data_IF_494839873573
#
_entry.id   IF_494839873573
#
_cell.length_a   1.000
_cell.length_b   1.000
_cell.length_c   1.000
_cell.angle_alpha   90.00
_cell.angle_beta   90.00
_cell.angle_gamma   90.00
#
_symmetry.space_group_name_H-M   'P 1'
#
loop_
_entity.id
_entity.type
_entity.pdbx_description
1 polymer ?
#
# COMPACT_ATOMS: atom_id res chain seq x y z
N UNK A 1 2.11 -19.38 31.55
CA UNK A 1 2.66 -18.31 30.04
C UNK A 1 3.32 -19.09 29.15
N UNK A 2 3.13 -19.26 27.74
CA UNK A 2 4.03 -19.28 27.27
C UNK A 2 5.10 -18.40 27.03
N UNK A 3 5.90 -18.31 26.57
CA UNK A 3 7.44 -17.34 26.59
C UNK A 3 7.56 -16.91 25.02
N UNK A 4 7.97 -16.06 25.14
CA UNK A 4 8.52 -15.74 23.44
C UNK A 4 8.95 -16.99 22.65
N UNK A 5 10.30 -17.68 23.02
CA UNK A 5 10.91 -18.60 22.70
C UNK A 5 9.86 -19.90 22.34
N UNK A 6 8.49 -19.80 23.25
CA UNK A 6 7.75 -21.88 22.54
C UNK A 6 7.05 -20.85 21.07
N UNK A 7 6.78 -19.62 21.21
CA UNK A 7 6.28 -19.00 19.37
C UNK A 7 7.58 -19.34 18.61
N UNK A 8 8.61 -18.98 18.55
CA UNK A 8 9.60 -19.15 17.82
C UNK A 8 9.62 -20.71 17.42
N UNK A 9 9.61 -21.69 18.54
CA UNK A 9 10.06 -23.12 18.21
C UNK A 9 8.80 -23.48 17.64
N UNK A 10 7.34 -22.89 17.63
CA UNK A 10 6.47 -23.36 17.28
C UNK A 10 6.09 -22.96 15.38
N UNK A 11 6.83 -21.35 15.57
CA UNK A 11 7.11 -21.35 14.07
C UNK A 11 7.98 -21.51 13.43
N UNK A 12 9.44 -22.34 14.18
CA UNK A 12 10.57 -23.11 12.70
C UNK A 12 10.14 -24.54 12.57
N UNK A 13 9.01 -25.18 13.66
CA UNK A 13 7.92 -26.49 13.27
C UNK A 13 7.32 -26.26 12.18
N UNK A 14 6.37 -25.37 12.28
CA UNK A 14 5.51 -24.86 10.91
C UNK A 14 6.04 -24.51 10.01
N UNK A 15 7.54 -23.64 10.00
CA UNK A 15 8.19 -23.60 8.45
C UNK A 15 8.51 -24.72 7.85
N UNK A 16 8.84 -25.94 8.61
CA UNK A 16 9.39 -27.06 8.49
C UNK A 16 8.65 -28.06 7.41
N UNK A 17 6.98 -27.77 8.24
CA UNK A 17 5.82 -28.91 8.33
C UNK A 17 4.80 -28.22 8.48
N UNK A 18 3.96 -27.35 7.51
CA UNK A 18 2.91 -26.28 7.74
C UNK A 18 1.47 -27.23 8.02
N UNK A 19 1.24 -28.41 7.63
CA UNK A 19 0.74 -29.33 7.69
C UNK A 19 0.07 -29.96 8.91
N UNK A 20 1.18 -30.60 9.25
CA UNK A 20 1.85 -31.52 10.62
C UNK A 20 0.71 -30.70 11.80
N UNK A 21 1.82 -28.92 12.16
CA UNK A 21 1.65 -27.79 12.95
C UNK A 21 -0.09 -26.88 12.94
N UNK A 22 -0.77 -27.15 11.89
CA UNK A 22 -2.24 -26.71 11.25
C UNK A 22 -3.02 -26.65 12.63
N UNK A 23 -3.17 -27.57 13.34
CA UNK A 23 -3.92 -27.32 14.76
C UNK A 23 -3.03 -26.47 15.35
N UNK A 24 -1.93 -26.58 16.07
CA UNK A 24 -1.31 -25.81 16.65
C UNK A 24 -1.53 -24.12 16.61
N UNK A 25 -1.18 -23.69 15.19
CA UNK A 25 -1.52 -22.79 14.77
C UNK A 25 -2.79 -21.99 14.78
N UNK A 26 -3.53 -23.27 14.96
CA UNK A 26 -5.54 -22.77 15.01
C UNK A 26 -5.92 -22.23 16.63
N UNK A 27 -4.71 -23.18 17.57
CA UNK A 27 -4.94 -22.80 19.23
C UNK A 27 -3.88 -21.22 19.59
N UNK A 28 -3.12 -20.98 18.64
CA UNK A 28 -2.42 -19.80 19.37
C UNK A 28 -3.42 -18.76 17.75
N UNK A 29 -4.28 -18.95 17.12
CA UNK A 29 -5.33 -18.13 16.43
C UNK A 29 -6.57 -17.72 17.95
N UNK A 30 -6.92 -19.44 18.26
CA UNK A 30 -8.18 -18.86 19.58
C UNK A 30 -7.60 -17.97 20.60
N UNK A 31 -6.12 -18.26 20.95
CA UNK A 31 -4.88 -17.42 22.48
C UNK A 31 -5.41 -16.36 21.75
N UNK A 32 -5.04 -15.45 20.44
CA UNK A 32 -4.91 -14.26 20.35
C UNK A 32 -6.51 -13.56 20.43
N UNK A 33 -7.58 -14.30 19.97
CA UNK A 33 -8.64 -14.06 20.19
C UNK A 33 -9.50 -13.60 21.37
N UNK A 34 -8.99 -14.40 22.29
CA UNK A 34 -8.88 -14.28 23.70
C UNK A 34 -8.32 -13.59 24.47
N UNK A 35 -7.02 -12.93 23.98
CA UNK A 35 -6.33 -11.76 24.47
C UNK A 35 -6.71 -10.41 23.95
N UNK A 36 -7.20 -10.85 23.12
CA UNK A 36 -7.92 -9.39 22.23
C UNK A 36 -9.15 -8.91 22.50
N UNK A 37 -10.09 -9.67 23.28
CA UNK A 37 -11.23 -9.61 23.88
C UNK A 37 -11.06 -8.68 25.22
N UNK A 38 -9.49 -9.44 26.04
CA UNK A 38 -9.90 -8.88 27.76
C UNK A 38 -9.64 -7.37 27.59
N UNK A 39 -10.45 -6.70 28.41
CA UNK A 39 -10.78 -5.66 29.13
C UNK A 39 -9.68 -4.49 28.98
N UNK A 40 -8.35 -5.04 28.90
CA UNK A 40 -7.06 -4.28 28.69
C UNK A 40 -5.74 -5.31 28.07
N UNK A 41 -6.51 -5.15 26.73
CA UNK A 41 -5.35 -5.95 25.92
C UNK A 41 -3.97 -6.32 26.40
N UNK A 42 -2.91 -7.05 26.59
CA UNK A 42 -1.71 -7.29 27.17
C UNK A 42 -0.36 -7.09 25.96
N UNK A 43 -0.81 -5.84 25.45
CA UNK A 43 -0.18 -5.01 24.09
C UNK A 43 1.71 -6.04 24.09
N UNK A 44 2.16 -5.77 25.16
CA UNK A 44 3.59 -6.94 24.99
C UNK A 44 3.21 -8.33 24.16
N UNK A 45 2.27 -9.31 24.78
CA UNK A 45 1.83 -10.72 24.49
C UNK A 45 0.95 -10.42 23.07
N UNK A 46 0.47 -9.30 22.63
CA UNK A 46 -0.84 -9.33 21.39
C UNK A 46 0.47 -9.45 20.18
N UNK A 47 1.31 -8.23 20.58
CA UNK A 47 2.36 -7.62 19.12
C UNK A 47 3.00 -9.12 18.50
N UNK A 48 3.79 -9.89 19.50
CA UNK A 48 4.32 -11.26 18.69
C UNK A 48 3.63 -12.42 18.78
N UNK A 49 2.90 -12.37 19.26
CA UNK A 49 1.53 -13.53 18.35
C UNK A 49 0.56 -12.61 17.74
N UNK A 50 0.47 -11.24 17.11
CA UNK A 50 -0.38 -11.13 15.51
C UNK A 50 0.89 -11.40 15.01
N UNK A 51 2.56 -11.09 15.00
CA UNK A 51 3.33 -10.95 14.37
C UNK A 51 3.78 -12.86 14.10
N UNK A 52 3.29 -14.03 14.57
CA UNK A 52 3.26 -15.20 14.54
C UNK A 52 2.33 -16.33 13.60
N UNK A 53 1.02 -15.44 14.21
CA UNK A 53 -0.27 -15.21 13.03
C UNK A 53 -0.01 -14.57 11.97
N UNK A 54 0.63 -13.49 11.19
CA UNK A 54 0.82 -13.51 10.20
C UNK A 54 1.74 -13.86 9.47
N UNK A 55 3.07 -13.95 10.40
CA UNK A 55 3.93 -15.18 9.77
C UNK A 55 3.45 -16.51 8.91
N UNK A 56 2.72 -16.59 9.46
CA UNK A 56 2.13 -18.53 9.20
C UNK A 56 0.96 -18.49 8.57
N UNK A 57 0.49 -16.71 8.27
CA UNK A 57 -1.28 -16.86 7.65
C UNK A 57 -1.03 -17.63 6.29
N UNK A 58 -0.59 -18.19 6.02
CA UNK A 58 -0.80 -19.11 4.56
C UNK A 58 -1.93 -20.59 5.00
N UNK A 59 -1.80 -20.82 6.45
CA UNK A 59 -2.09 -22.18 6.91
C UNK A 59 -3.75 -21.84 6.77
N UNK A 60 -4.01 -20.47 7.39
CA UNK A 60 -5.41 -20.19 7.22
C UNK A 60 -5.65 -18.87 6.92
N UNK A 61 -5.30 -17.94 5.89
CA UNK A 61 -5.01 -16.64 5.67
C UNK A 61 -6.81 -16.40 5.98
N UNK A 62 -7.94 -16.69 5.39
CA UNK A 62 -9.22 -15.99 5.91
C UNK A 62 -9.47 -16.01 7.34
N UNK A 63 -9.20 -16.90 8.37
CA UNK A 63 -9.08 -17.19 9.37
C UNK A 63 -8.44 -15.77 10.25
N UNK A 64 -7.70 -15.87 9.74
CA UNK A 64 -6.49 -14.88 10.32
C UNK A 64 -6.75 -13.14 9.96
N UNK A 65 -7.51 -13.26 8.79
CA UNK A 65 -7.54 -12.30 8.47
C UNK A 65 -9.06 -11.86 9.07
N UNK A 66 -10.08 -12.24 9.56
CA UNK A 66 -11.43 -12.20 9.58
C UNK A 66 -11.10 -11.80 11.16
N UNK A 67 -10.22 -12.77 12.09
CA UNK A 67 -9.74 -12.23 13.64
C UNK A 67 -9.06 -10.74 13.88
N UNK A 68 -8.32 -10.28 12.60
CA UNK A 68 -7.83 -9.20 13.07
C UNK A 68 -8.64 -8.29 13.13
N UNK A 69 -9.59 -8.50 11.50
CA UNK A 69 -10.59 -7.16 11.08
C UNK A 69 -11.54 -7.40 12.65
N UNK A 70 -12.50 -8.04 12.57
CA UNK A 70 -13.51 -7.93 14.05
C UNK A 70 -12.51 -7.33 15.16
N UNK A 71 -11.33 -7.93 15.62
CA UNK A 71 -10.83 -7.23 16.56
C UNK A 71 -10.69 -5.46 16.72
N UNK A 72 -10.48 -4.77 15.78
CA UNK A 72 -10.86 -3.36 15.59
C UNK A 72 -12.13 -2.67 16.22
N UNK A 73 -13.10 -3.60 16.45
CA UNK A 73 -14.39 -3.15 16.82
C UNK A 73 -14.16 -3.23 18.14
N UNK A 74 -13.77 -4.39 19.02
CA UNK A 74 -13.93 -4.74 20.34
C UNK A 74 -12.23 -3.71 21.23
N UNK A 75 -11.32 -3.68 20.42
CA UNK A 75 -10.60 -3.05 20.78
C UNK A 75 -10.57 -2.02 21.52
N UNK A 76 -10.93 -0.96 22.29
CA UNK A 76 -10.62 0.38 22.36
C UNK A 76 -9.11 1.35 22.52
N UNK A 77 -8.21 0.63 22.74
CA UNK A 77 -6.76 1.27 23.05
C UNK A 77 -6.37 1.75 21.61
N UNK A 78 -5.71 2.30 21.62
CA UNK A 78 -5.30 3.15 20.60
C UNK A 78 -3.71 2.18 19.66
N UNK A 79 -3.28 1.88 20.74
CA UNK A 79 -1.78 1.57 20.69
C UNK A 79 -1.82 -0.32 20.28
N UNK A 80 -2.99 -0.59 20.73
CA UNK A 80 -3.47 -1.91 20.59
C UNK A 80 -3.77 -1.94 19.27
N UNK A 81 -4.73 -1.23 18.44
CA UNK A 81 -5.03 -0.95 17.09
C UNK A 81 -4.21 -0.97 16.27
N UNK A 82 -3.39 0.18 16.45
CA UNK A 82 -1.96 0.28 15.79
C UNK A 82 -1.37 -1.14 15.33
N UNK A 83 -0.98 -2.07 16.19
CA UNK A 83 -0.79 -3.06 16.46
C UNK A 83 -1.48 -3.75 15.67
N UNK A 84 -2.78 -4.22 15.72
CA UNK A 84 -3.58 -5.14 14.61
C UNK A 84 -3.68 -4.18 13.13
N UNK A 85 -3.49 -3.52 12.91
CA UNK A 85 -3.69 -2.61 11.94
C UNK A 85 -2.54 -2.89 11.07
N UNK A 86 -0.98 -2.71 11.79
CA UNK A 86 0.26 -3.17 11.05
C UNK A 86 0.29 -4.68 10.84
N UNK A 87 -0.48 -5.37 11.82
CA UNK A 87 -0.87 -6.84 11.01
C UNK A 87 -1.78 -6.91 9.97
N UNK A 88 -2.63 -6.14 9.62
CA UNK A 88 -3.12 -5.84 8.34
C UNK A 88 -2.68 -5.40 7.27
N UNK A 89 -1.53 -4.70 7.45
CA UNK A 89 -0.63 -4.02 6.73
C UNK A 89 -0.22 -5.54 6.00
N UNK A 90 0.41 -6.24 7.05
CA UNK A 90 1.74 -7.21 6.01
C UNK A 90 0.45 -8.10 5.73
N UNK A 91 -0.82 -8.58 6.25
CA UNK A 91 -1.33 -9.61 5.75
C UNK A 91 -2.10 -9.18 3.83
N UNK A 92 -2.09 -7.71 3.77
CA UNK A 92 -1.90 -7.17 2.45
C UNK A 92 -0.88 -7.16 1.74
N UNK A 93 0.52 -6.85 2.34
CA UNK A 93 1.49 -7.51 1.51
C UNK A 93 1.40 -9.07 1.11
N UNK A 94 0.93 -9.82 1.86
CA UNK A 94 1.00 -11.11 1.48
C UNK A 94 -0.42 -11.27 0.50
N UNK A 95 -1.09 -10.52 0.25
CA UNK A 95 -1.85 -10.46 -0.32
C UNK A 95 -3.60 -11.38 0.14
N UNK A 96 -3.37 -10.95 1.58
CA UNK A 96 -4.43 -12.24 1.88
C UNK A 96 -5.77 -11.02 2.08
N UNK A 97 -5.69 -9.88 1.77
CA UNK A 97 -7.03 -9.17 1.94
C UNK A 97 -7.09 -8.29 0.15
N UNK A 98 -8.09 -6.99 0.15
CA UNK A 98 -7.75 -6.33 -0.57
C UNK A 98 -7.45 -5.11 -0.43
N UNK A 99 -6.89 -4.20 -1.07
CA UNK A 99 -6.29 -2.88 -0.97
C UNK A 99 -7.24 -1.90 -0.64
N UNK A 100 -8.49 -1.91 -1.09
CA UNK A 100 -9.76 -1.36 -0.92
C UNK A 100 -10.14 -1.57 0.65
N UNK A 101 -10.53 -2.56 0.73
CA UNK A 101 -10.69 -3.48 2.16
C UNK A 101 -9.68 -2.26 3.65
N UNK A 102 -8.02 -2.61 2.81
CA UNK A 102 -7.28 -1.97 4.01
C UNK A 102 -7.28 -1.10 4.16
N UNK A 103 -7.47 0.01 2.86
CA UNK A 103 -7.94 1.39 3.22
C UNK A 103 -9.43 1.90 3.92
N UNK A 104 -10.23 1.18 3.53
CA UNK A 104 -11.16 1.59 4.54
C UNK A 104 -11.35 1.05 6.33
N UNK A 105 -10.64 0.18 6.33
CA UNK A 105 -10.19 -0.17 7.64
C UNK A 105 -8.94 1.07 8.51
N UNK A 106 -8.38 1.05 7.54
CA UNK A 106 -7.01 2.00 8.35
C UNK A 106 -7.58 3.79 8.36
N UNK A 107 -8.36 4.28 7.58
CA UNK A 107 -9.14 4.86 7.69
C UNK A 107 -10.31 4.95 8.55
N UNK A 108 -11.08 4.39 8.95
CA UNK A 108 -12.42 4.06 10.30
C UNK A 108 -11.63 3.93 11.68
N UNK A 109 -10.31 3.32 11.69
CA UNK A 109 -9.64 2.61 12.94
C UNK A 109 -8.37 3.07 13.22
N UNK A 110 -7.68 3.68 12.27
CA UNK A 110 -6.02 4.64 12.21
C UNK A 110 -6.73 5.75 13.14
N UNK A 111 -6.02 6.06 14.68
CA UNK A 111 -5.85 7.42 15.11
C UNK A 111 -4.86 7.81 14.33
N UNK A 112 -3.55 7.30 14.19
CA UNK A 112 -2.61 8.68 13.36
C UNK A 112 -2.13 8.05 12.42
N UNK A 113 -2.97 8.67 11.45
CA UNK A 113 -3.36 8.85 10.00
C UNK A 113 -1.67 8.27 8.55
N UNK A 114 -1.43 10.00 9.56
CA UNK A 114 0.12 10.01 8.93
C UNK A 114 0.89 8.82 8.79
N UNK A 115 1.23 7.66 9.90
CA UNK A 115 1.75 6.90 10.62
C UNK A 115 1.61 5.59 9.14
N UNK A 116 0.14 5.50 8.73
CA UNK A 116 -0.38 4.59 7.38
C UNK A 116 0.48 5.20 5.96
N UNK A 117 0.36 6.37 5.59
CA UNK A 117 0.64 7.14 5.09
C UNK A 117 1.89 6.21 3.76
N UNK A 118 2.86 5.90 4.30
CA UNK A 118 4.29 5.28 3.46
C UNK A 118 3.11 3.87 3.04
N UNK A 119 2.94 3.27 4.16
CA UNK A 119 2.40 1.29 3.55
C UNK A 119 1.34 1.52 2.90
N UNK A 120 0.12 2.41 2.70
CA UNK A 120 -0.86 2.98 1.93
C UNK A 120 -0.45 3.28 0.53
N UNK A 121 0.59 4.42 0.22
CA UNK A 121 0.73 4.24 -1.11
C UNK A 121 1.21 3.44 -1.99
N UNK A 122 1.89 2.48 -1.42
CA UNK A 122 2.43 1.02 -2.22
C UNK A 122 1.13 0.00 -2.30
N UNK A 123 0.12 0.53 -1.64
CA UNK A 123 -0.89 -0.64 -2.14
C UNK A 123 -2.25 0.01 -3.14
N UNK A 124 -2.27 1.50 -2.99
CA UNK A 124 -2.94 2.20 -3.53
C UNK A 124 -3.29 1.87 -5.12
N UNK A 125 -4.54 1.23 -5.44
CA UNK A 125 -5.32 0.98 -6.83
C UNK A 125 -6.65 1.79 -6.75
N UNK A 126 -7.11 1.47 -8.17
CA UNK A 126 -8.29 2.01 -8.57
C UNK A 126 -9.75 1.84 -7.76
N UNK A 127 -9.26 0.32 -6.84
CA UNK A 127 -10.73 0.35 -5.98
C UNK A 127 -10.69 0.83 -5.20
N UNK A 128 -9.79 1.66 -4.63
CA UNK A 128 -9.43 2.54 -3.71
C UNK A 128 -10.18 3.64 -3.79
N UNK A 129 -10.64 4.13 -4.90
CA UNK A 129 -11.09 5.44 -5.13
C UNK A 129 -12.20 5.86 -4.34
N UNK A 130 -13.55 4.68 -4.35
CA UNK A 130 -14.46 4.94 -4.06
C UNK A 130 -14.69 5.04 -2.38
N UNK A 131 -13.45 4.35 -1.54
CA UNK A 131 -13.44 4.59 -0.48
C UNK A 131 -12.77 5.67 0.05
N UNK A 132 -11.92 6.52 -0.70
CA UNK A 132 -10.92 7.96 -0.31
C UNK A 132 -11.84 8.62 -0.55
N UNK A 133 -12.85 9.19 -1.56
CA UNK A 133 -13.66 9.37 -2.22
C UNK A 133 -14.77 10.14 -0.94
N UNK A 134 -15.30 9.04 -0.52
CA UNK A 134 -16.66 8.97 0.58
C UNK A 134 -15.86 9.52 1.67
N UNK A 135 -14.59 9.10 2.15
CA UNK A 135 -14.36 9.57 3.55
C UNK A 135 -13.53 11.16 3.69
N UNK A 136 -13.01 11.52 2.18
CA UNK A 136 -12.56 12.83 2.25
C UNK A 136 -13.89 13.88 2.35
N UNK A 137 -15.18 13.22 1.23
CA UNK A 137 -16.39 14.06 1.99
C UNK A 137 -17.10 14.06 3.25
N UNK A 138 -17.26 12.64 4.02
CA UNK A 138 -17.80 12.82 5.37
C UNK A 138 -16.99 12.67 6.58
N UNK A 139 -15.56 12.51 6.25
CA UNK A 139 -14.79 11.92 7.31
C UNK A 139 -14.66 13.29 8.16
N UNK A 140 -13.73 13.18 9.79
CA UNK A 140 -13.35 13.71 10.30
C UNK A 140 -12.26 14.87 9.19
N UNK A 141 -11.58 15.94 9.40
CA UNK A 141 -10.46 16.96 8.98
C UNK A 141 -9.36 16.03 9.30
N UNK A 142 -8.89 15.43 9.91
CA UNK A 142 -7.40 14.11 9.76
C UNK A 142 -7.94 13.31 8.77
N UNK A 143 -9.00 12.37 8.62
CA UNK A 143 -9.74 11.60 7.36
C UNK A 143 -9.73 12.08 6.12
N UNK A 144 -9.65 13.67 5.86
CA UNK A 144 -10.15 14.48 5.11
C UNK A 144 -8.66 14.24 4.40
N UNK A 145 -8.02 15.19 5.32
CA UNK A 145 -6.78 15.26 4.56
C UNK A 145 -5.89 14.49 4.36
N UNK A 146 -5.72 12.85 5.25
CA UNK A 146 -5.49 11.91 5.00
C UNK A 146 -5.88 11.09 3.50
N UNK A 147 -7.32 11.25 3.35
CA UNK A 147 -7.92 10.85 2.08
C UNK A 147 -7.62 11.72 0.71
N UNK A 148 -7.32 12.64 0.85
CA UNK A 148 -7.26 13.70 -0.13
C UNK A 148 -5.33 13.49 -0.44
N UNK A 149 -4.88 13.59 0.48
CA UNK A 149 -3.04 13.25 0.00
C UNK A 149 -3.26 11.51 -0.69
N UNK A 150 -4.33 10.75 -0.41
CA UNK A 150 -3.97 10.10 -0.91
C UNK A 150 -4.80 9.82 -2.61
N UNK A 151 -5.46 10.48 -2.43
CA UNK A 151 -6.28 10.76 -3.90
C UNK A 151 -5.39 10.93 -4.98
N UNK A 152 -4.60 12.25 -4.20
CA UNK A 152 -3.45 13.16 -4.82
C UNK A 152 -2.36 11.85 -5.54
N UNK A 153 -1.70 10.87 -4.66
CA UNK A 153 -1.38 10.03 -5.05
C UNK A 153 -1.66 9.00 -5.94
N UNK A 154 -2.39 8.32 -6.12
CA UNK A 154 -3.89 7.27 -6.37
C UNK A 154 -3.71 8.33 -8.01
N UNK A 155 -4.09 9.38 -8.41
CA UNK A 155 -4.05 9.99 -9.61
C UNK A 155 -2.99 10.13 -10.22
N UNK A 156 -1.44 10.16 -9.54
CA UNK A 156 -0.01 10.33 -9.94
C UNK A 156 0.01 9.18 -10.81
N UNK A 157 -0.28 8.02 -9.88
CA UNK A 157 0.07 7.01 -10.63
C UNK A 157 -0.49 6.39 -12.02
N UNK A 158 -1.39 6.91 -11.87
CA UNK A 158 -2.92 6.52 -12.75
C UNK A 158 -2.11 7.51 -14.39
N UNK A 159 -1.80 8.66 -13.98
CA UNK A 159 -1.82 9.88 -14.94
C UNK A 159 0.00 8.36 -15.45
N UNK A 160 0.64 8.38 -14.19
CA UNK A 160 2.39 7.86 -15.09
C UNK A 160 2.05 6.71 -15.84
N UNK A 161 1.31 5.87 -15.54
CA UNK A 161 0.76 4.74 -16.26
C UNK A 161 0.06 4.90 -17.76
N UNK A 162 -0.72 5.79 -17.77
CA UNK A 162 -1.17 6.11 -19.12
C UNK A 162 -0.04 6.85 -19.46
N UNK A 163 1.05 7.84 -19.64
CA UNK A 163 1.80 8.47 -20.36
C UNK A 163 2.78 7.71 -20.72
N UNK A 164 2.97 6.25 -20.08
CA UNK A 164 4.64 4.83 -20.19
C UNK A 164 3.30 4.28 -21.50
N UNK A 165 2.27 3.85 -21.54
CA UNK A 165 1.61 3.49 -22.63
C UNK A 165 1.92 4.21 -23.32
N UNK A 166 1.26 5.40 -23.63
CA UNK A 166 2.01 6.37 -24.76
C UNK A 166 2.99 6.28 -25.47
N UNK A 167 3.66 6.37 -24.56
CA UNK A 167 5.05 6.42 -25.73
C UNK A 167 5.57 5.24 -25.98
N UNK A 168 5.10 3.52 -25.27
CA UNK A 168 5.01 2.31 -26.07
C UNK A 168 4.63 2.52 -27.04
N UNK A 169 3.33 3.06 -27.27
CA UNK A 169 2.44 3.04 -28.71
C UNK A 169 3.46 3.72 -29.73
N UNK A 170 3.98 4.61 -29.70
CA UNK A 170 4.83 5.58 -30.48
C UNK A 170 5.78 5.42 -30.93
N UNK A 171 6.62 4.44 -29.62
CA UNK A 171 8.03 4.26 -30.44
C UNK A 171 7.32 2.63 -31.22
N UNK A 172 6.15 1.66 -31.21
CA UNK A 172 5.65 0.73 -31.57
C UNK A 172 5.50 1.15 -33.22
N UNK A 173 4.84 2.55 -33.44
CA UNK A 173 4.67 2.91 -34.75
C UNK A 173 5.78 3.50 -35.60
N UNK A 174 6.88 3.68 -34.66
CA UNK A 174 8.53 4.22 -35.41
C UNK A 174 8.70 2.50 -35.77
N UNK A 175 8.67 1.90 -35.41
CA UNK A 175 9.25 0.01 -35.56
C UNK A 175 8.46 -0.33 -37.04
N UNK A 176 7.60 0.26 -37.07
CA UNK A 176 6.50 0.01 -38.26
C UNK A 176 7.74 0.83 -40.04
N UNK A 177 8.27 1.66 -39.62
CA UNK A 177 8.48 2.93 -40.55
C UNK A 177 10.18 2.28 -40.88
N UNK A 178 11.07 1.58 -40.38
CA UNK A 178 12.06 0.93 -40.65
C UNK A 178 12.51 -0.37 -40.92
N UNK A 179 11.23 -0.62 -41.64
CA UNK A 179 10.68 -2.45 -42.14
C UNK A 179 10.27 -2.50 -43.79
N UNK A 180 11.31 -1.26 -44.18
CA UNK A 180 11.49 -1.71 -45.92
C UNK A 180 12.57 -1.35 -46.61
N UNK A 181 13.52 -2.78 -47.15
CA UNK A 181 13.94 -3.50 -48.16
C UNK A 181 15.51 -2.78 -47.77
N UNK A 182 16.74 -3.97 -48.02
CA UNK A 182 17.47 -3.84 -48.42
C UNK A 182 17.78 -3.05 -50.11
N UNK A 183 18.90 -2.89 -50.70
CA UNK A 183 19.11 -2.58 -52.36
C UNK A 183 18.42 -1.15 -52.77
N UNK A 184 19.60 -0.33 -53.21
CA UNK A 184 19.88 0.46 -54.74
C UNK A 184 21.08 1.50 -54.41
N UNK A 185 21.41 1.23 -55.46
CA UNK A 185 22.94 2.35 -55.25
C UNK A 185 22.18 4.28 -55.46
N UNK A 186 23.12 4.98 -55.27
CA UNK A 186 23.64 6.03 -56.17
C UNK A 186 22.96 7.45 -55.82
N UNK A 187 24.03 8.10 -55.18
CA UNK A 187 24.24 9.61 -55.80
C UNK A 187 23.66 10.92 -54.68
N UNK A 188 24.24 11.16 -54.04
CA UNK A 188 23.80 13.13 -53.62
C UNK A 188 22.66 13.85 -54.20
N UNK A 189 21.86 13.99 -52.91
CA UNK A 189 21.81 15.45 -52.48
C UNK A 189 21.56 15.42 -50.79
N UNK A 190 22.10 16.63 -50.21
CA UNK A 190 21.55 17.01 -48.47
C UNK A 190 21.56 18.31 -48.95
N UNK A 191 19.78 17.67 -49.03
CA UNK A 191 19.02 18.50 -48.50
C UNK A 191 17.89 18.64 -47.59
N UNK A 192 18.45 19.81 -46.74
CA UNK A 192 17.66 20.27 -45.24
C UNK A 192 16.42 19.77 -44.97
N UNK A 193 15.94 18.88 -44.04
CA UNK A 193 14.93 19.26 -43.13
C UNK A 193 14.91 19.95 -41.72
N UNK A 194 14.60 21.51 -41.80
CA UNK A 194 14.31 22.03 -40.64
C UNK A 194 12.68 22.22 -40.64
N UNK A 195 12.56 22.47 -39.39
CA UNK A 195 11.77 23.28 -38.95
C UNK A 195 9.97 22.77 -39.09
N UNK A 196 9.42 22.25 -38.54
CA UNK A 196 7.82 22.75 -38.19
C UNK A 196 7.53 21.27 -37.00
N UNK A 197 8.32 21.67 -35.95
CA UNK A 197 7.58 21.06 -34.87
C UNK A 197 7.39 21.94 -33.36
N UNK A 198 6.61 23.38 -33.23
CA UNK A 198 5.94 24.25 -32.35
C UNK A 198 4.79 24.38 -33.03
N UNK A 199 4.08 24.45 -31.83
CA UNK A 199 3.06 24.83 -31.54
C UNK A 199 2.23 23.64 -30.76
N UNK A 200 1.99 22.96 -29.55
CA UNK A 200 0.90 22.57 -28.98
C UNK A 200 1.33 21.89 -28.13
N UNK A 201 2.24 22.25 -27.02
CA UNK A 201 2.07 21.66 -25.08
C UNK A 201 3.07 22.72 -24.57
N UNK A 202 1.70 23.85 -23.98
CA UNK A 202 1.80 24.59 -22.45
C UNK A 202 1.43 24.59 -21.51
N UNK A 203 -0.03 23.77 -21.72
CA UNK A 203 -1.04 24.33 -20.54
C UNK A 203 -0.96 22.65 -19.27
N UNK A 204 0.08 21.91 -19.82
CA UNK A 204 0.51 20.51 -19.10
C UNK A 204 1.59 20.60 -18.12
N UNK A 205 2.64 21.59 -17.96
CA UNK A 205 3.82 22.04 -17.42
C UNK A 205 3.34 22.42 -15.59
N UNK A 206 3.03 23.31 -15.81
CA UNK A 206 2.48 24.31 -14.76
C UNK A 206 1.30 23.28 -13.53
N UNK A 207 0.59 22.47 -13.99
CA UNK A 207 -0.36 22.21 -13.51
C UNK A 207 0.63 20.78 -12.84
N UNK A 208 1.77 20.03 -13.70
CA UNK A 208 2.23 19.10 -13.11
C UNK A 208 3.27 19.62 -11.73
N UNK A 209 4.26 20.96 -11.78
CA UNK A 209 4.80 21.13 -11.23
C UNK A 209 4.53 21.89 -9.89
N UNK A 210 2.78 22.72 -9.77
CA UNK A 210 2.49 23.26 -8.87
C UNK A 210 1.78 21.05 -7.76
N UNK A 211 1.89 20.32 -8.77
CA UNK A 211 1.44 19.33 -7.83
C UNK A 211 2.59 18.35 -7.43
N UNK A 212 3.72 18.74 -8.19
CA UNK A 212 4.78 18.38 -7.51
C UNK A 212 5.48 19.23 -6.61
N UNK A 213 4.80 20.53 -5.97
CA UNK A 213 5.51 21.37 -5.22
C UNK A 213 4.69 20.65 -4.27
N UNK A 214 3.30 20.43 -4.43
CA UNK A 214 2.21 20.06 -3.02
C UNK A 214 2.36 19.08 -2.12
N UNK A 215 3.08 17.96 -3.19
CA UNK A 215 3.73 16.66 -2.49
C UNK A 215 4.75 16.94 -1.26
N UNK A 216 5.99 17.55 -1.75
CA UNK A 216 7.28 17.63 -1.76
C UNK A 216 6.65 18.50 -0.46
N UNK A 217 5.58 19.68 -0.50
CA UNK A 217 5.40 20.06 0.65
C UNK A 217 4.96 19.23 2.04
N UNK A 218 3.79 18.70 1.66
CA UNK A 218 3.74 17.67 2.55
C UNK A 218 4.56 16.23 3.19
N UNK A 219 5.32 16.21 2.04
CA UNK A 219 6.42 15.36 2.73
C UNK A 219 7.52 16.07 3.92
N UNK A 220 8.08 17.47 3.04
CA UNK A 220 8.59 18.41 4.00
C UNK A 220 8.18 18.27 5.47
N UNK A 221 6.62 18.86 5.57
CA UNK A 221 6.32 19.24 6.62
C UNK A 221 6.12 17.76 7.68
N UNK A 222 6.33 16.90 6.87
CA UNK A 222 6.53 15.67 7.78
C UNK A 222 7.47 15.07 8.28
N UNK A 223 8.75 15.41 7.65
CA UNK A 223 9.69 14.96 7.95
C UNK A 223 10.49 14.92 9.52
N UNK A 224 9.83 16.19 9.73
CA UNK A 224 10.17 16.59 10.90
C UNK A 224 9.33 16.24 12.15
N UNK A 225 8.64 15.36 12.00
CA UNK A 225 8.14 14.53 13.38
C UNK A 225 8.81 13.38 13.70
N UNK A 226 10.43 13.38 13.68
CA UNK A 226 10.76 11.85 13.16
C UNK A 226 12.69 12.07 14.02
N UNK A 227 13.34 13.56 14.10
CA UNK A 227 13.95 13.56 14.99
C UNK A 227 13.56 14.37 16.82
N UNK A 228 12.86 13.51 17.67
CA UNK A 228 13.39 13.81 18.65
C UNK A 228 12.61 12.39 19.52
N UNK A 229 13.60 12.03 20.66
CA UNK A 229 13.15 11.08 21.27
C UNK A 229 13.88 9.73 20.89
N UNK A 230 15.43 9.34 20.93
CA UNK A 230 16.16 8.03 21.60
C UNK A 230 15.94 8.39 22.97
#
# INVERSE_FOLDING_TARGET
MLEEDDLVLLGLKITKDPQTYREEYLEQLKRLDALLNLPTPPIKQIKPMIFFIVRHSSIDPVRSVNLLVSSLEIVKDYKTRRVVLDGLVLMRQKKCMESKELTRLIVMYGHELNYFVRSMQEFLDVHCYAVLRNWYKKGTEKQKSFCYFLLLVLFSKIHDVSERKRMQRDSSKTNRYTGISEDVNGSSHIEEIDSKCDQESTSTSSYCEDRRRCIQRYCKQYKHTRHDKV
#
